data_IF_397084121494
#
_entry.id   IF_397084121494
#
_cell.length_a   1.000
_cell.length_b   1.000
_cell.length_c   1.000
_cell.angle_alpha   90.00
_cell.angle_beta   90.00
_cell.angle_gamma   90.00
#
_symmetry.space_group_name_H-M   'P 1'
#
loop_
_entity.id
_entity.type
_entity.pdbx_description
1 polymer ?
#
# COMPACT_ATOMS: atom_id res chain seq x y z
N UNK A 1 0.71 -23.38 -6.96
CA UNK A 1 0.94 -22.10 -6.16
C UNK A 1 1.91 -21.19 -6.55
N UNK A 2 1.67 -20.27 -7.13
CA UNK A 2 2.76 -19.25 -8.09
C UNK A 2 3.28 -17.86 -6.78
N UNK A 3 4.87 -17.54 -6.52
CA UNK A 3 5.12 -16.45 -6.35
C UNK A 3 4.76 -15.31 -7.23
N UNK A 4 4.04 -14.03 -6.73
CA UNK A 4 3.25 -13.00 -7.46
C UNK A 4 4.05 -11.82 -6.62
N UNK A 5 4.14 -10.84 -7.56
CA UNK A 5 4.44 -9.53 -6.46
C UNK A 5 3.49 -8.49 -7.12
N UNK A 6 2.74 -7.46 -6.70
CA UNK A 6 1.82 -7.09 -6.94
C UNK A 6 2.58 -5.45 -6.80
N UNK A 7 2.35 -4.66 -7.47
CA UNK A 7 2.94 -3.23 -6.99
C UNK A 7 1.74 -2.30 -7.64
N UNK A 8 2.00 -0.86 -7.04
CA UNK A 8 0.86 -0.27 -7.34
C UNK A 8 1.05 1.41 -6.39
N UNK A 9 0.73 2.82 -6.61
CA UNK A 9 1.09 3.80 -6.42
C UNK A 9 -0.93 4.21 -6.06
N UNK A 10 -0.67 4.35 -4.96
CA UNK A 10 -2.25 4.89 -4.21
C UNK A 10 -1.47 6.69 -3.32
N UNK A 11 -2.53 6.67 -4.29
CA UNK A 11 -2.98 8.44 -4.58
C UNK A 11 -3.89 8.70 -2.60
N UNK A 12 -3.94 9.42 -2.32
CA UNK A 12 -4.10 10.49 -1.25
C UNK A 12 -5.66 10.41 -1.08
N UNK A 13 -6.41 10.36 -2.07
CA UNK A 13 -7.95 9.74 -2.36
C UNK A 13 -8.09 8.47 -2.30
N UNK A 14 -7.44 7.32 -2.10
CA UNK A 14 -7.61 6.11 -2.09
C UNK A 14 -7.58 5.53 -3.46
N UNK A 15 -7.61 6.26 -4.68
CA UNK A 15 -7.56 5.76 -6.14
C UNK A 15 -5.83 5.00 -6.24
N UNK A 16 -6.01 4.59 -6.80
CA UNK A 16 -4.68 3.86 -7.94
C UNK A 16 -4.41 4.83 -9.27
N UNK A 17 -3.24 5.30 -8.77
CA UNK A 17 -2.60 6.12 -10.41
C UNK A 17 -2.87 5.37 -11.49
N UNK A 18 -2.63 3.93 -11.22
CA UNK A 18 -2.60 2.99 -12.28
C UNK A 18 -3.15 1.90 -12.01
N UNK A 19 -3.47 1.19 -12.97
CA UNK A 19 -3.78 -0.41 -12.66
C UNK A 19 -2.66 -1.33 -11.66
N UNK A 20 -3.12 -1.73 -10.59
CA UNK A 20 -1.81 -2.33 -10.19
C UNK A 20 -1.04 -3.23 -10.78
N UNK A 21 0.95 -3.67 -10.94
CA UNK A 21 1.35 -4.12 -11.64
C UNK A 21 1.06 -5.87 -11.00
N UNK A 22 0.85 -6.76 -11.65
CA UNK A 22 1.04 -8.26 -11.56
C UNK A 22 0.22 -8.43 -10.64
N UNK A 23 -1.06 -8.06 -10.54
CA UNK A 23 -2.01 -8.53 -9.73
C UNK A 23 -3.09 -9.41 -11.18
N UNK A 24 -3.14 -10.32 -10.67
CA UNK A 24 -3.71 -11.62 -11.55
C UNK A 24 -5.20 -11.04 -11.91
N UNK A 25 -5.83 -11.64 -13.15
CA UNK A 25 -6.82 -10.89 -13.94
C UNK A 25 -8.28 -10.79 -13.26
N UNK A 26 -8.08 -12.15 -12.13
CA UNK A 26 -9.40 -12.61 -11.22
C UNK A 26 -9.95 -12.17 -10.19
N UNK A 27 -8.40 -11.11 -9.91
CA UNK A 27 -8.19 -10.98 -8.64
C UNK A 27 -8.26 -9.34 -8.28
N UNK A 28 -8.50 -8.57 -6.90
CA UNK A 28 -8.92 -7.22 -7.03
C UNK A 28 -8.30 -6.85 -5.60
N UNK A 29 -7.65 -5.04 -5.52
CA UNK A 29 -6.92 -4.93 -4.25
C UNK A 29 -8.11 -3.44 -4.07
N UNK A 30 -8.04 -3.17 -3.55
CA UNK A 30 -9.01 -1.56 -2.63
C UNK A 30 -7.69 -1.31 -1.76
N UNK A 31 -8.16 0.07 -1.70
CA UNK A 31 -7.94 0.72 -0.73
C UNK A 31 -9.00 1.96 0.47
N UNK A 32 -8.81 1.56 1.34
CA UNK A 32 -9.53 2.89 2.36
C UNK A 32 -9.02 3.73 3.49
N UNK A 33 -9.61 4.58 3.44
CA UNK A 33 -9.30 5.48 4.62
C UNK A 33 -9.85 4.69 6.22
N UNK A 34 -9.35 4.85 7.40
CA UNK A 34 -9.75 4.68 8.54
C UNK A 34 -10.18 5.59 8.82
N UNK A 35 -10.54 5.50 10.31
CA UNK A 35 -11.40 6.64 11.10
C UNK A 35 -9.68 7.31 11.95
N UNK A 36 -9.07 6.93 11.21
CA UNK A 36 -7.47 7.57 12.23
C UNK A 36 -7.00 8.10 10.85
N UNK A 37 -6.41 9.11 11.54
CA UNK A 37 -5.84 10.13 10.18
C UNK A 37 -4.76 9.50 9.78
N UNK A 38 -4.08 9.77 8.35
CA UNK A 38 -3.61 9.26 7.63
C UNK A 38 -3.15 7.07 7.78
N UNK A 39 -4.33 6.55 8.25
CA UNK A 39 -4.11 5.26 8.63
C UNK A 39 -4.94 4.61 7.28
N UNK A 40 -4.18 3.98 6.68
CA UNK A 40 -5.16 3.69 5.27
C UNK A 40 -5.07 1.92 5.62
N UNK A 41 -6.01 1.48 5.19
CA UNK A 41 -6.50 0.30 4.79
C UNK A 41 -6.49 -0.58 3.49
N UNK A 42 -5.49 -1.39 3.27
CA UNK A 42 -5.30 -2.08 1.39
C UNK A 42 -5.71 -3.31 1.76
N UNK A 43 -6.97 -3.70 0.85
CA UNK A 43 -7.57 -4.94 0.82
C UNK A 43 -7.19 -5.83 -0.14
N UNK A 44 -6.86 -6.86 -0.06
CA UNK A 44 -6.03 -7.75 -1.17
C UNK A 44 -6.67 -9.26 -0.82
N UNK A 45 -8.11 -9.47 -0.48
CA UNK A 45 -8.86 -10.65 -0.28
C UNK A 45 -8.73 -11.22 -1.34
N UNK A 46 -8.34 -12.76 -1.09
CA UNK A 46 -8.36 -13.87 -2.16
C UNK A 46 -7.17 -13.24 -2.71
N UNK A 47 -6.20 -12.77 -2.84
CA UNK A 47 -5.17 -12.63 -3.82
C UNK A 47 -4.30 -13.41 -3.35
N UNK A 48 -3.87 -13.82 -1.82
CA UNK A 48 -2.65 -14.02 -0.89
C UNK A 48 -3.12 -15.55 -0.23
N UNK A 49 -2.37 -17.24 -0.15
CA UNK A 49 -2.88 -17.64 0.58
C UNK A 49 -2.33 -17.41 1.58
N UNK A 50 -1.18 -17.09 2.12
CA UNK A 50 -0.73 -16.34 3.43
C UNK A 50 -0.69 -15.20 3.55
N UNK A 51 -0.01 -14.42 4.76
CA UNK A 51 0.79 -13.03 4.53
C UNK A 51 1.14 -12.76 3.83
N UNK A 52 1.66 -11.75 2.59
CA UNK A 52 2.68 -11.65 1.93
C UNK A 52 3.67 -10.71 2.99
N UNK A 53 4.38 -10.53 1.94
CA UNK A 53 5.75 -9.38 2.25
C UNK A 53 5.49 -8.14 1.80
N UNK A 54 4.98 -7.03 2.42
CA UNK A 54 4.97 -5.99 2.37
C UNK A 54 5.92 -4.44 2.87
N UNK A 55 5.79 -4.15 1.67
CA UNK A 55 7.16 -2.59 1.42
C UNK A 55 6.36 -1.68 1.18
N UNK A 56 6.73 -0.69 1.76
CA UNK A 56 5.50 1.03 1.40
C UNK A 56 6.69 1.96 1.62
N UNK A 57 6.29 2.67 0.85
CA UNK A 57 7.41 4.05 0.89
C UNK A 57 6.04 5.55 0.21
N UNK A 58 6.41 6.30 1.23
CA UNK A 58 5.54 7.47 1.01
C UNK A 58 6.28 8.10 -0.43
N UNK A 59 5.06 8.65 -1.47
CA UNK A 59 5.32 8.95 -2.88
C UNK A 59 4.90 10.71 -3.17
N UNK A 60 6.08 11.21 -3.36
CA UNK A 60 5.50 12.60 -3.69
C UNK A 60 5.29 12.78 -4.97
N UNK A 61 5.61 12.14 -5.76
CA UNK A 61 5.46 11.74 -7.76
C UNK A 61 5.63 13.28 -8.22
N UNK A 62 6.67 13.31 -8.13
CA UNK A 62 7.57 14.96 -8.43
C UNK A 62 7.49 16.08 -7.55
N UNK A 63 6.79 15.93 -6.93
CA UNK A 63 6.29 17.43 -5.93
C UNK A 63 7.12 17.75 -5.47
N UNK A 64 7.91 16.97 -4.64
CA UNK A 64 8.87 17.70 -3.41
C UNK A 64 10.64 17.76 -4.50
N UNK A 65 10.56 17.68 -5.35
CA UNK A 65 12.11 18.03 -6.07
C UNK A 65 12.76 17.45 -5.31
N UNK A 66 14.67 17.70 -5.55
CA UNK A 66 15.34 17.03 -4.61
C UNK A 66 16.20 17.85 -3.55
N UNK A 67 14.98 18.42 -2.66
CA UNK A 67 15.35 19.62 -1.35
C UNK A 67 14.30 19.34 -0.41
N UNK A 68 13.40 18.57 -1.15
CA UNK A 68 12.34 18.51 0.05
C UNK A 68 12.17 17.13 0.71
N UNK A 69 11.43 16.50 1.54
CA UNK A 69 11.52 15.37 2.00
C UNK A 69 12.14 15.09 3.71
N UNK A 70 11.22 15.60 4.86
CA UNK A 70 11.64 14.92 6.02
C UNK A 70 12.17 13.88 6.21
N UNK A 71 13.00 13.12 7.01
CA UNK A 71 13.31 12.13 7.55
C UNK A 71 12.15 11.23 8.40
N UNK A 72 10.72 12.54 9.22
CA UNK A 72 9.81 12.21 9.29
C UNK A 72 8.75 11.91 8.74
N UNK A 73 8.49 12.41 7.66
CA UNK A 73 7.74 12.19 6.40
C UNK A 73 7.50 10.54 5.98
N UNK A 74 7.44 9.89 6.62
CA UNK A 74 7.41 8.28 6.65
C UNK A 74 5.40 7.67 6.23
N UNK A 75 5.69 6.25 5.50
CA UNK A 75 5.22 5.29 5.56
C UNK A 75 5.12 4.03 6.63
N UNK A 76 4.42 3.90 6.92
CA UNK A 76 4.58 2.30 8.40
C UNK A 76 3.83 1.27 7.86
N UNK A 77 3.93 -0.11 8.19
CA UNK A 77 3.18 -1.08 7.81
C UNK A 77 3.03 -1.09 9.11
N UNK A 78 1.92 -1.39 9.77
CA UNK A 78 1.31 -1.59 11.08
C UNK A 78 0.62 -3.02 11.43
N UNK A 79 0.04 -3.82 9.71
CA UNK A 79 -0.44 -5.00 10.32
C UNK A 79 -0.27 -5.57 9.06
N UNK A 80 -0.26 -6.79 8.86
CA UNK A 80 -0.16 -7.70 7.72
C UNK A 80 -1.29 -9.34 7.89
N UNK A 81 -2.20 -9.08 7.11
CA UNK A 81 -2.72 -10.61 7.13
C UNK A 81 -3.06 -11.19 5.54
N UNK A 82 -3.56 -12.04 5.04
CA UNK A 82 -3.56 -12.55 3.84
C UNK A 82 -4.75 -11.90 3.50
N UNK A 83 -5.35 -11.08 4.18
CA UNK A 83 -6.36 -10.51 3.23
C UNK A 83 -6.29 -8.87 2.92
N UNK A 84 -5.91 -8.77 4.52
CA UNK A 84 -5.14 -6.87 4.60
C UNK A 84 -4.14 -6.68 5.09
N UNK A 85 -3.57 -5.65 4.38
CA UNK A 85 -2.35 -4.64 5.67
C UNK A 85 -2.85 -3.21 5.77
N UNK A 86 -2.45 -2.46 6.70
CA UNK A 86 -2.38 -1.62 7.08
C UNK A 86 -1.63 -0.79 6.91
N UNK A 87 -1.40 0.55 6.38
CA UNK A 87 -0.26 1.84 6.27
C UNK A 87 -0.75 2.60 7.25
N UNK A 88 0.29 3.35 7.74
CA UNK A 88 0.19 4.75 8.34
C UNK A 88 1.01 5.52 7.74
N UNK A 89 0.69 7.16 6.98
CA UNK A 89 1.35 7.69 6.13
C UNK A 89 1.65 8.95 7.18
N UNK A 90 2.05 9.88 7.32
CA UNK A 90 2.83 11.41 7.51
C UNK A 90 3.30 12.12 7.60
N UNK A 91 3.45 13.01 8.38
CA UNK A 91 4.28 14.28 7.92
C UNK A 91 5.17 14.42 8.71
N UNK A 92 6.25 15.45 8.30
CA UNK A 92 7.88 16.19 9.17
C UNK A 92 7.18 16.14 10.26
N UNK A 93 6.21 16.24 11.10
CA UNK A 93 6.50 16.32 12.52
C UNK A 93 5.88 14.58 13.26
N UNK A 94 5.48 13.66 12.37
CA UNK A 94 4.86 12.81 13.02
C UNK A 94 3.91 12.57 13.22
N UNK A 95 2.88 13.53 12.48
CA UNK A 95 1.39 13.17 12.36
C UNK A 95 0.74 12.57 11.58
N UNK A 96 -0.36 11.54 11.76
CA UNK A 96 -0.67 11.24 10.22
C UNK A 96 -1.64 12.13 9.20
N UNK A 97 -0.98 11.82 7.88
CA UNK A 97 -1.42 12.35 6.92
C UNK A 97 -2.11 11.61 5.48
N UNK A 98 -3.07 12.41 5.09
CA UNK A 98 -3.57 11.56 4.20
C UNK A 98 -2.33 12.33 2.87
N UNK A 99 -2.33 11.25 2.11
CA UNK A 99 -1.00 11.12 1.28
C UNK A 99 -0.82 9.88 0.22
N UNK A 100 -0.28 10.58 -0.52
CA UNK A 100 0.15 9.30 -1.61
C UNK A 100 1.28 8.38 -0.94
N UNK A 101 1.60 6.94 -1.62
CA UNK A 101 2.74 6.26 -1.68
C UNK A 101 2.36 4.96 -2.06
N UNK A 102 3.42 4.11 -2.49
CA UNK A 102 3.60 2.95 -3.07
C UNK A 102 4.03 1.78 -2.40
N UNK A 103 3.17 1.14 -2.54
CA UNK A 103 3.17 -0.07 -2.16
C UNK A 103 3.51 -1.47 -3.06
N UNK A 104 4.10 -2.47 -2.20
CA UNK A 104 4.69 -3.88 -3.23
C UNK A 104 4.20 -4.85 -2.13
N UNK A 105 3.61 -5.98 -2.35
CA UNK A 105 2.75 -6.83 -1.88
C UNK A 105 3.81 -8.14 -3.06
N UNK A 106 4.50 -9.23 -1.97
CA UNK A 106 5.48 -10.13 -2.41
C UNK A 106 4.35 -11.18 -1.63
N UNK A 107 3.64 -12.40 -2.44
CA UNK A 107 3.59 -13.39 -1.68
C UNK A 107 3.08 -15.14 -2.20
N UNK A 108 3.22 -15.96 -2.22
CA UNK A 108 2.28 -17.21 -2.53
C UNK A 108 1.09 -16.64 -3.44
N UNK A 109 0.43 -16.62 -4.47
CA UNK A 109 -0.89 -16.40 -5.08
C UNK A 109 -2.07 -17.63 -4.53
N UNK A 110 -3.08 -17.28 -3.88
CA UNK A 110 -4.16 -18.06 -3.99
C UNK A 110 -4.95 -18.20 -4.84
N UNK A 111 -4.62 -19.33 -5.81
CA UNK A 111 -5.66 -19.89 -7.16
C UNK A 111 -7.06 -20.51 -6.42
N UNK A 112 -7.09 -20.66 -5.51
CA UNK A 112 -8.25 -21.57 -5.51
C UNK A 112 -8.05 -22.71 -5.40
N UNK A 113 -9.38 -23.60 -5.14
CA UNK A 113 -9.28 -25.25 -5.41
C UNK A 113 -10.66 -25.12 -6.13
#
# INVERSE_FOLDING_TARGET
>A
MSLITVSAVVNADTSFAFRPYGLPENKNISVLKESTTGLYQIIYDTVFISPPVVTVTQAWLGNFGGGGGETLDNAVVNDITNTYATVKVGDGNGNGQWRSFTIVLTGYENVGA
#
